data_IF_278466656214
#
_entry.id   IF_278466656214
#
_cell.length_a   1.000
_cell.length_b   1.000
_cell.length_c   1.000
_cell.angle_alpha   90.00
_cell.angle_beta   90.00
_cell.angle_gamma   90.00
#
_symmetry.space_group_name_H-M   'P 1'
#
loop_
_entity.id
_entity.type
_entity.pdbx_description
1 polymer ?
#
# COMPACT_ATOMS: atom_id res chain seq x y z
N UNK A 1 -10.72 -3.91 -16.75
CA UNK A 1 -9.48 -2.99 -16.93
C UNK A 1 -8.82 -3.57 -16.01
N UNK A 2 -7.22 -3.53 -15.53
CA UNK A 2 -6.87 -4.53 -14.58
C UNK A 2 -6.40 -3.25 -13.72
N UNK A 3 -6.87 -3.75 -12.67
CA UNK A 3 -6.27 -2.39 -11.42
C UNK A 3 -5.30 -2.01 -11.24
N UNK A 4 -4.10 -2.39 -12.46
CA UNK A 4 -2.99 -1.55 -12.62
C UNK A 4 -1.88 -2.33 -11.47
N UNK A 5 -2.53 -2.49 -9.81
CA UNK A 5 -1.58 -2.92 -8.82
C UNK A 5 -2.00 -4.45 -8.57
N UNK A 6 -1.19 -4.77 -7.83
CA UNK A 6 -1.30 -6.66 -7.15
C UNK A 6 -1.86 -6.24 -5.66
N UNK A 7 -2.68 -6.53 -5.02
CA UNK A 7 -2.96 -6.66 -3.29
C UNK A 7 -1.64 -7.57 -2.98
N UNK A 8 -0.67 -7.63 -1.82
CA UNK A 8 -0.70 -7.96 -1.21
C UNK A 8 -0.52 -7.99 0.47
N UNK A 9 -0.44 -9.08 1.57
CA UNK A 9 -0.77 -9.44 2.28
C UNK A 9 -0.01 -9.96 3.20
N UNK A 10 0.66 -9.33 4.58
CA UNK A 10 1.67 -9.77 5.44
C UNK A 10 1.24 -9.57 7.23
N UNK A 11 1.36 -10.49 8.23
CA UNK A 11 1.43 -10.66 8.78
C UNK A 11 1.87 -8.97 9.85
N UNK A 12 1.04 -8.69 10.68
CA UNK A 12 2.18 -7.86 11.70
C UNK A 12 2.41 -8.66 12.52
N UNK A 13 3.49 -7.79 13.49
CA UNK A 13 4.03 -8.31 14.82
C UNK A 13 3.49 -9.38 15.30
N UNK A 14 1.79 -8.83 15.87
CA UNK A 14 1.25 -9.29 16.71
C UNK A 14 0.35 -10.40 16.20
N UNK A 15 0.35 -10.45 15.02
CA UNK A 15 -0.21 -11.46 14.02
C UNK A 15 -1.17 -11.27 13.36
N UNK A 16 -1.55 -9.41 13.09
CA UNK A 16 -2.73 -9.27 12.28
C UNK A 16 -2.56 -9.10 10.92
N UNK A 17 -3.42 -9.70 10.29
CA UNK A 17 -3.43 -9.66 8.51
C UNK A 17 -3.44 -8.11 8.16
N UNK A 18 -2.38 -7.57 7.43
CA UNK A 18 -2.35 -6.00 7.30
C UNK A 18 -2.16 -6.45 5.21
N UNK A 19 -2.93 -5.33 5.27
CA UNK A 19 -2.50 -4.89 3.48
C UNK A 19 -2.07 -4.06 3.00
N UNK A 20 -1.13 -4.25 1.80
CA UNK A 20 -0.44 -3.31 1.08
C UNK A 20 -1.11 -3.18 -0.62
N UNK A 21 -1.08 -1.98 -1.43
CA UNK A 21 -1.18 -2.05 -2.69
C UNK A 21 0.39 -2.23 -3.59
N UNK A 22 0.67 -3.16 -4.26
CA UNK A 22 1.74 -2.97 -5.27
C UNK A 22 2.06 -2.87 -6.35
N UNK A 23 2.48 -1.49 -6.96
CA UNK A 23 2.31 -0.73 -8.34
C UNK A 23 3.90 -1.03 -8.79
N UNK A 24 3.62 -1.46 -10.10
CA UNK A 24 4.66 -1.03 -10.98
C UNK A 24 5.77 -2.90 -10.96
N UNK A 25 6.59 -3.03 -11.77
CA UNK A 25 7.18 -4.27 -11.46
C UNK A 25 8.56 -4.44 -10.77
N UNK A 26 8.90 -5.36 -10.32
CA UNK A 26 10.00 -5.29 -9.24
C UNK A 26 11.30 -5.45 -10.06
N UNK A 27 12.03 -4.70 -8.98
CA UNK A 27 13.55 -5.03 -9.68
C UNK A 27 13.45 -3.62 -10.44
N UNK A 28 12.83 -2.93 -10.92
CA UNK A 28 13.43 -1.62 -11.73
C UNK A 28 14.36 -0.56 -11.27
N UNK A 29 15.71 -1.14 -10.89
CA UNK A 29 16.89 -0.40 -10.41
C UNK A 29 17.08 1.01 -9.40
N UNK A 30 16.07 1.13 -9.24
CA UNK A 30 16.10 2.30 -8.25
C UNK A 30 15.46 1.63 -7.09
N UNK A 31 15.17 3.18 -6.39
CA UNK A 31 14.10 3.25 -5.00
C UNK A 31 12.94 3.15 -5.33
N UNK A 32 12.08 1.87 -4.37
CA UNK A 32 10.88 2.28 -4.50
C UNK A 32 10.36 3.21 -3.15
N UNK A 33 9.38 4.13 -3.53
CA UNK A 33 8.22 4.42 -3.28
C UNK A 33 7.21 3.80 -2.07
N UNK A 34 7.35 4.76 -0.68
CA UNK A 34 6.53 4.17 0.31
C UNK A 34 5.45 4.61 0.60
N UNK A 35 4.21 4.66 0.03
CA UNK A 35 3.21 5.90 0.57
C UNK A 35 2.32 5.20 1.88
N UNK A 36 2.18 6.23 2.99
CA UNK A 36 1.66 6.12 3.84
C UNK A 36 0.31 6.79 4.05
N UNK A 37 -0.69 6.38 4.67
CA UNK A 37 -1.98 7.28 4.60
C UNK A 37 -2.24 7.94 5.69
N UNK A 38 -3.26 8.89 6.01
CA UNK A 38 -3.29 9.46 6.78
C UNK A 38 -3.83 8.74 7.66
N UNK A 39 -4.83 9.18 9.10
CA UNK A 39 -5.32 8.51 10.29
C UNK A 39 -6.43 7.62 9.98
N UNK A 40 -7.06 8.20 8.77
CA UNK A 40 -8.25 7.42 8.75
C UNK A 40 -8.50 7.08 7.13
N UNK A 41 -7.52 7.05 6.24
CA UNK A 41 -7.26 7.04 5.09
C UNK A 41 -6.56 5.61 4.76
N UNK A 42 -6.37 5.38 3.37
CA UNK A 42 -5.73 4.24 3.26
C UNK A 42 -5.35 4.34 1.39
N UNK A 43 -4.83 3.30 0.75
CA UNK A 43 -4.27 3.27 -0.40
C UNK A 43 -4.56 3.36 -1.36
N UNK A 44 -6.11 4.02 -1.54
CA UNK A 44 -6.53 4.26 -2.16
C UNK A 44 -6.49 5.09 -2.88
N UNK A 45 -6.20 6.31 -1.71
CA UNK A 45 -5.77 7.66 -2.45
C UNK A 45 -4.54 8.03 -2.75
N UNK A 46 -3.61 6.82 -3.20
CA UNK A 46 -2.39 7.15 -3.87
C UNK A 46 -2.47 6.38 -5.17
N UNK A 47 -3.51 5.89 -5.65
CA UNK A 47 -4.00 5.04 -7.31
C UNK A 47 -3.52 5.64 -8.14
N UNK A 48 -4.01 7.06 -8.53
CA UNK A 48 -3.49 7.69 -9.75
C UNK A 48 -2.02 8.17 -9.56
N UNK A 49 -1.61 8.68 -8.29
CA UNK A 49 -0.24 8.83 -8.06
C UNK A 49 0.62 7.64 -8.45
N UNK A 50 0.63 6.56 -8.15
CA UNK A 50 0.94 5.68 -8.22
C UNK A 50 0.94 4.88 -9.83
N UNK A 51 -0.24 5.11 -10.21
CA UNK A 51 -0.09 4.30 -11.99
C UNK A 51 0.66 5.71 -12.99
N UNK A 52 0.62 7.09 -12.53
CA UNK A 52 1.49 7.87 -13.25
C UNK A 52 3.24 7.36 -12.54
N UNK A 53 3.64 7.37 -11.40
CA UNK A 53 4.92 7.09 -11.18
C UNK A 53 5.60 5.72 -11.43
N UNK A 54 4.48 4.64 -11.20
CA UNK A 54 4.99 3.34 -11.86
C UNK A 54 5.01 3.22 -13.16
N UNK A 55 4.51 4.15 -13.99
CA UNK A 55 4.15 3.66 -15.71
C UNK A 55 4.51 4.90 -16.70
N UNK A 56 4.40 6.02 -16.46
CA UNK A 56 4.56 7.14 -16.69
C UNK A 56 5.77 8.38 -16.73
N UNK A 57 6.27 8.18 -15.07
CA UNK A 57 7.16 9.00 -14.88
C UNK A 57 8.76 8.45 -15.90
N UNK A 58 9.39 9.80 -15.53
CA UNK A 58 10.97 8.99 -16.29
C UNK A 58 11.75 8.30 -15.94
N UNK A 59 11.79 8.29 -14.64
CA UNK A 59 12.05 7.15 -14.45
C UNK A 59 10.69 6.26 -12.76
N UNK A 60 10.17 5.15 -14.03
CA UNK A 60 9.28 4.53 -13.50
C UNK A 60 9.94 3.55 -11.64
N UNK A 61 9.38 3.82 -11.04
CA UNK A 61 9.45 3.07 -9.54
C UNK A 61 8.35 2.42 -9.10
N UNK A 62 9.06 1.16 -8.47
CA UNK A 62 8.07 0.23 -7.92
C UNK A 62 7.12 1.41 -6.65
N UNK A 63 6.41 0.66 -6.33
CA UNK A 63 5.28 1.76 -5.46
C UNK A 63 4.57 0.88 -4.33
N UNK A 64 5.21 0.95 -2.93
CA UNK A 64 3.76 0.62 -2.45
C UNK A 64 3.14 1.05 -1.07
N UNK A 65 1.72 0.91 -1.46
CA UNK A 65 1.12 1.49 -0.69
C UNK A 65 0.12 1.03 0.46
N UNK A 66 0.45 1.30 1.71
CA UNK A 66 -0.01 0.49 2.94
C UNK A 66 -1.52 0.66 3.17
N UNK A 67 -2.14 -0.27 4.01
CA UNK A 67 -3.07 -0.20 4.72
C UNK A 67 -3.04 -0.06 5.95
N UNK A 68 -3.10 0.95 6.99
CA UNK A 68 -3.38 0.34 8.00
C UNK A 68 -3.94 -0.38 8.60
N UNK A 69 -3.72 -0.40 10.01
CA UNK A 69 -4.99 -1.66 10.79
C UNK A 69 -6.11 -0.97 11.40
N UNK A 70 -7.69 -2.00 10.86
CA UNK A 70 -8.41 -1.24 10.80
C UNK A 70 -9.15 -0.44 9.50
N UNK A 71 -8.28 0.08 8.31
CA UNK A 71 -8.51 0.55 7.24
C UNK A 71 -8.03 -0.20 5.79
N UNK A 72 -9.27 0.02 5.49
CA UNK A 72 -9.14 -0.53 3.55
C UNK A 72 -9.09 -1.83 3.39
N UNK A 73 -8.32 -2.81 3.16
CA UNK A 73 -8.11 -4.31 3.28
C UNK A 73 -7.65 -5.20 4.57
N UNK A 74 -7.43 -4.57 5.59
CA UNK A 74 -6.56 -5.06 6.45
C UNK A 74 -7.37 -5.44 7.46
N UNK A 75 -6.94 -6.11 8.14
CA UNK A 75 -8.00 -6.41 9.47
C UNK A 75 -8.25 -6.04 10.58
N UNK A 76 -9.54 -5.37 10.67
CA UNK A 76 -9.75 -4.39 12.28
C UNK A 76 -9.27 -5.91 13.36
N UNK A 77 -8.98 -4.37 14.68
CA UNK A 77 -8.12 -5.41 15.00
C UNK A 77 -9.62 -5.17 16.53
N UNK A 78 -9.87 -5.87 17.31
CA UNK A 78 -11.21 -6.10 18.18
C UNK A 78 -10.80 -5.25 19.48
N UNK A 79 -9.49 -5.16 19.71
CA UNK A 79 -8.81 -4.25 20.29
C UNK A 79 -8.48 -2.72 20.34
N UNK A 80 -9.66 -1.83 20.36
CA UNK A 80 -9.29 -0.85 20.40
C UNK A 80 -8.30 0.52 20.85
N UNK A 81 -7.37 -0.52 21.64
CA UNK A 81 -6.24 0.30 22.37
C UNK A 81 -5.04 0.05 21.26
N UNK A 82 -4.88 -0.84 20.39
CA UNK A 82 -4.16 -1.00 19.64
C UNK A 82 -4.41 -0.61 18.51
N UNK A 83 -5.30 1.15 18.31
CA UNK A 83 -5.15 1.85 17.22
C UNK A 83 -4.72 3.48 17.21
N UNK A 84 -3.76 3.40 18.53
CA UNK A 84 -2.98 4.79 19.12
C UNK A 84 -1.55 4.64 18.85
#
# INVERSE_FOLDING_TARGET
MSSGFSDFFYASPDGLELHARIYGEANSGHWPVVCLPGLTRNSRDFHELALHVSRRAQTPRKIVAFDYRGRGQSAYDPDIGHYN
#
